data_IF_962515440281
#
_entry.id   IF_962515440281
#
_cell.length_a   1.000
_cell.length_b   1.000
_cell.length_c   1.000
_cell.angle_alpha   90.00
_cell.angle_beta   90.00
_cell.angle_gamma   90.00
#
_symmetry.space_group_name_H-M   'P 1'
#
loop_
_entity.id
_entity.type
_entity.pdbx_description
1 polymer ?
#
# COMPACT_ATOMS: atom_id res chain seq x y z
N UNK A 1 -30.94 -7.85 7.83
CA UNK A 1 -29.64 -7.01 7.94
C UNK A 1 -30.36 -6.59 8.94
N UNK A 2 -31.25 -5.94 9.21
CA UNK A 2 -32.06 -4.67 10.60
C UNK A 2 -31.47 -5.46 11.54
N UNK A 3 -32.16 -6.98 11.85
CA UNK A 3 -32.39 -7.55 12.87
C UNK A 3 -31.01 -7.77 13.69
N UNK A 4 -29.68 -8.22 12.42
CA UNK A 4 -28.59 -8.64 13.20
C UNK A 4 -27.53 -7.32 13.56
N UNK A 5 -27.86 -6.31 13.54
CA UNK A 5 -27.18 -4.56 13.48
C UNK A 5 -27.76 -3.84 14.65
N UNK A 6 -27.10 -3.91 15.53
CA UNK A 6 -27.06 -3.01 17.39
C UNK A 6 -27.59 -1.67 16.96
N UNK A 7 -26.19 -1.23 15.81
CA UNK A 7 -26.21 0.01 15.68
C UNK A 7 -25.04 0.51 14.64
N UNK A 8 -24.63 1.61 14.02
CA UNK A 8 -24.10 2.31 13.38
C UNK A 8 -23.38 3.37 14.25
N UNK A 9 -22.15 3.16 13.66
CA UNK A 9 -21.50 5.08 13.27
C UNK A 9 -21.32 5.44 12.08
N UNK A 10 -21.91 6.82 11.70
CA UNK A 10 -21.63 7.46 10.86
C UNK A 10 -20.42 8.53 10.33
N UNK A 11 -19.56 8.23 9.55
CA UNK A 11 -18.73 9.25 9.09
C UNK A 11 -19.06 9.72 8.52
N UNK A 12 -19.59 11.13 8.11
CA UNK A 12 -20.07 11.83 6.61
C UNK A 12 -19.34 12.35 5.68
N UNK A 13 -18.01 12.94 6.50
CA UNK A 13 -16.88 13.29 5.86
C UNK A 13 -15.67 12.24 5.63
N UNK A 14 -15.91 10.94 5.24
CA UNK A 14 -15.59 9.89 5.24
C UNK A 14 -15.60 9.60 3.17
N UNK A 15 -14.75 9.36 2.63
CA UNK A 15 -14.47 9.17 1.53
C UNK A 15 -14.16 7.79 0.65
N UNK A 16 -14.89 6.92 -0.44
CA UNK A 16 -14.47 5.62 -0.98
C UNK A 16 -13.78 6.16 -1.81
N UNK A 17 -12.62 5.25 -2.71
CA UNK A 17 -12.09 5.64 -3.47
C UNK A 17 -11.66 3.93 -3.95
N UNK A 18 -11.15 3.54 -5.55
CA UNK A 18 -10.28 2.86 -6.20
C UNK A 18 -9.46 3.08 -6.37
N UNK A 19 -8.32 2.52 -5.19
CA UNK A 19 -7.06 3.00 -5.60
C UNK A 19 -6.51 2.08 -6.24
N UNK A 20 -6.87 1.47 -7.14
CA UNK A 20 -6.45 0.55 -7.95
C UNK A 20 -6.31 1.34 -9.51
N UNK A 21 -7.74 1.65 -9.91
CA UNK A 21 -8.13 3.08 -10.82
C UNK A 21 -7.46 4.28 -10.80
N UNK A 22 -6.81 4.75 -9.32
CA UNK A 22 -6.07 5.70 -8.89
C UNK A 22 -4.96 5.55 -9.67
N UNK A 23 -4.06 4.26 -8.81
CA UNK A 23 -2.77 4.62 -9.35
C UNK A 23 -2.59 4.01 -10.90
N UNK A 24 -3.36 3.32 -11.38
CA UNK A 24 -3.33 3.38 -12.89
C UNK A 24 -3.57 4.43 -13.63
N UNK A 25 -4.27 5.74 -13.18
CA UNK A 25 -4.87 6.55 -13.93
C UNK A 25 -3.32 7.68 -13.67
N UNK A 26 -2.97 7.85 -12.35
CA UNK A 26 -1.77 8.01 -12.16
C UNK A 26 -0.15 8.03 -12.76
N UNK A 27 0.03 6.84 -13.32
CA UNK A 27 0.66 6.12 -14.35
C UNK A 27 1.05 6.70 -15.45
N UNK A 28 -0.35 7.15 -15.89
CA UNK A 28 -0.37 7.11 -17.13
C UNK A 28 -0.36 9.05 -17.26
N UNK A 29 -0.81 9.41 -16.42
CA UNK A 29 -0.46 11.21 -16.27
C UNK A 29 0.83 11.44 -16.17
N UNK A 30 1.82 10.74 -15.33
CA UNK A 30 3.11 10.59 -15.21
C UNK A 30 3.55 10.25 -16.81
N UNK A 31 3.29 9.40 -17.52
CA UNK A 31 3.98 9.37 -18.66
C UNK A 31 4.22 10.08 -19.59
N UNK A 32 2.67 10.98 -19.25
CA UNK A 32 2.31 12.28 -20.62
C UNK A 32 3.24 13.70 -19.95
N UNK A 33 3.89 13.21 -18.36
CA UNK A 33 4.88 14.39 -17.83
C UNK A 33 6.19 13.76 -18.23
N UNK A 34 6.65 12.79 -18.76
CA UNK A 34 8.08 12.30 -19.28
C UNK A 34 8.54 11.44 -18.41
N UNK A 35 8.10 10.69 -17.08
CA UNK A 35 8.28 9.92 -16.41
C UNK A 35 8.07 8.74 -17.60
N UNK A 36 9.32 7.79 -17.29
CA UNK A 36 9.35 6.37 -17.82
C UNK A 36 9.11 5.55 -16.70
N UNK A 37 8.27 4.23 -17.67
CA UNK A 37 8.41 3.18 -16.46
C UNK A 37 9.53 1.79 -17.26
N UNK A 38 10.03 1.15 -16.15
CA UNK A 38 10.38 -0.08 -16.54
C UNK A 38 9.91 -1.17 -16.07
N UNK A 39 8.63 -1.74 -16.81
CA UNK A 39 7.78 -2.99 -16.25
C UNK A 39 8.64 -4.04 -16.00
N UNK A 40 8.73 -5.04 -15.55
CA UNK A 40 9.18 -6.21 -15.30
C UNK A 40 10.68 -6.70 -14.96
N UNK A 41 11.02 -5.19 -14.29
CA UNK A 41 12.55 -4.74 -14.17
C UNK A 41 13.11 -4.97 -12.75
N UNK A 42 13.56 -6.46 -12.05
CA UNK A 42 13.75 -6.32 -10.87
C UNK A 42 15.01 -5.79 -10.67
N UNK A 43 15.38 -4.86 -9.33
CA UNK A 43 16.33 -4.08 -8.91
C UNK A 43 16.93 -4.80 -7.79
N UNK A 44 18.03 -5.47 -8.59
CA UNK A 44 19.16 -6.50 -7.89
C UNK A 44 19.80 -5.90 -6.23
N UNK A 45 20.27 -4.91 -6.84
CA UNK A 45 20.75 -3.87 -5.71
C UNK A 45 21.19 -1.98 -5.98
N UNK A 46 21.89 -1.29 -4.84
CA UNK A 46 22.05 -0.29 -5.46
C UNK A 46 23.28 -0.02 -5.62
N UNK A 47 23.37 0.88 -6.54
CA UNK A 47 25.09 1.33 -6.64
C UNK A 47 25.47 2.34 -6.20
N UNK A 48 26.53 1.87 -5.33
CA UNK A 48 27.50 2.80 -4.04
C UNK A 48 28.84 2.93 -4.11
N UNK A 49 28.90 3.98 -4.15
CA UNK A 49 30.33 4.46 -3.85
C UNK A 49 30.78 5.76 -3.06
N UNK A 50 31.79 5.01 -2.31
CA UNK A 50 32.05 6.58 -1.71
C UNK A 50 30.91 6.86 -0.18
N UNK A 51 30.04 6.07 -0.10
CA UNK A 51 29.12 6.44 0.77
C UNK A 51 28.06 7.30 0.23
N UNK A 52 27.68 7.40 -1.41
CA UNK A 52 26.70 7.75 -2.27
C UNK A 52 26.11 6.93 -3.18
N UNK A 53 24.91 7.00 -3.65
CA UNK A 53 24.53 6.28 -4.62
C UNK A 53 24.79 6.51 -5.89
N UNK A 54 25.44 6.04 -6.82
CA UNK A 54 25.21 6.36 -8.39
C UNK A 54 24.38 5.75 -9.32
N UNK A 55 22.95 5.39 -8.78
CA UNK A 55 22.39 4.52 -9.46
C UNK A 55 21.98 3.09 -9.04
N UNK A 56 20.90 2.22 -9.76
CA UNK A 56 20.75 1.05 -9.14
C UNK A 56 21.44 0.15 -10.19
N UNK A 57 21.40 -1.13 -10.26
CA UNK A 57 21.79 -2.61 -11.08
C UNK A 57 20.20 -3.25 -11.04
N UNK A 58 20.18 -3.79 -12.23
CA UNK A 58 19.14 -4.50 -12.36
C UNK A 58 19.01 -5.55 -13.04
N UNK A 59 18.61 -6.47 -13.38
CA UNK A 59 18.40 -7.84 -13.76
C UNK A 59 19.32 -7.51 -15.51
N UNK A 60 18.51 -6.68 -15.88
CA UNK A 60 19.02 -6.29 -17.23
C UNK A 60 20.23 -5.54 -17.74
N UNK A 61 20.07 -4.42 -16.85
CA UNK A 61 21.54 -3.18 -16.82
C UNK A 61 21.50 -2.53 -16.45
N UNK A 62 23.05 -1.58 -15.74
CA UNK A 62 23.28 -0.28 -14.44
C UNK A 62 22.21 0.50 -15.24
N UNK A 63 21.72 1.23 -14.34
CA UNK A 63 20.70 2.28 -14.46
C UNK A 63 21.33 4.04 -13.20
N UNK A 64 21.98 4.49 -14.28
CA UNK A 64 22.91 5.66 -13.64
C UNK A 64 21.74 6.78 -12.71
N UNK A 65 21.84 7.08 -11.70
CA UNK A 65 21.08 8.39 -11.16
C UNK A 65 21.92 9.03 -10.44
N UNK A 66 21.24 10.24 -9.79
CA UNK A 66 21.98 11.30 -9.30
C UNK A 66 20.95 11.26 -7.53
N UNK A 67 19.72 10.22 -7.86
CA UNK A 67 19.26 9.88 -6.70
C UNK A 67 18.52 8.54 -6.69
N UNK A 68 18.21 8.08 -5.77
CA UNK A 68 17.33 6.99 -5.30
C UNK A 68 16.20 6.98 -4.65
N UNK A 69 14.70 6.61 -4.91
CA UNK A 69 13.61 6.45 -3.82
C UNK A 69 13.47 5.43 -3.90
N UNK A 70 13.47 4.53 -2.99
CA UNK A 70 13.61 3.30 -2.05
C UNK A 70 12.14 3.06 -1.62
N UNK A 71 11.17 2.97 -2.72
CA UNK A 71 9.52 2.74 -2.55
C UNK A 71 9.24 1.72 -2.75
N UNK A 72 9.66 0.55 -1.93
CA UNK A 72 9.92 -1.07 -2.15
C UNK A 72 8.31 -1.54 -1.27
N UNK A 73 7.41 -1.06 -0.52
CA UNK A 73 7.01 -1.29 0.85
C UNK A 73 7.63 -2.03 1.65
N UNK A 74 6.68 -3.37 1.66
CA UNK A 74 7.69 -4.41 2.89
C UNK A 74 8.51 -4.86 2.51
N UNK A 75 8.98 -4.93 0.89
CA UNK A 75 10.53 -5.29 0.85
C UNK A 75 11.72 -3.96 0.68
N UNK A 76 11.57 -3.40 1.10
CA UNK A 76 11.98 -1.94 1.32
C UNK A 76 13.47 -2.38 2.64
N UNK A 77 12.96 -3.43 3.18
CA UNK A 77 14.11 -4.07 4.94
C UNK A 77 15.34 -4.92 3.99
N UNK A 78 14.43 -5.93 3.03
CA UNK A 78 15.39 -6.93 2.37
C UNK A 78 16.63 -6.38 1.15
N UNK A 79 16.58 -5.13 0.50
CA UNK A 79 17.30 -4.17 -0.36
C UNK A 79 18.43 -3.83 0.57
N UNK A 80 17.60 -2.40 1.75
CA UNK A 80 18.43 -2.16 2.66
C UNK A 80 19.72 -2.23 3.27
N UNK A 81 18.57 -3.39 4.11
CA UNK A 81 19.95 -4.18 4.95
C UNK A 81 21.40 -4.61 4.44
N UNK A 82 21.36 -5.01 2.83
CA UNK A 82 23.09 -4.67 2.85
C UNK A 82 23.72 -3.60 2.60
N UNK A 83 23.32 -2.71 3.11
CA UNK A 83 23.67 -0.85 3.05
C UNK A 83 24.08 -0.97 5.08
N UNK A 84 23.74 -1.74 5.69
CA UNK A 84 23.94 -1.29 6.99
C UNK A 84 22.36 -0.54 7.53
N UNK A 85 21.65 -0.19 6.60
CA UNK A 85 20.33 0.36 6.48
C UNK A 85 19.43 0.06 7.14
N UNK A 86 19.05 -0.43 8.76
CA UNK A 86 17.97 -0.84 9.31
C UNK A 86 16.66 -0.14 9.19
N UNK A 87 15.24 -0.66 8.26
CA UNK A 87 13.92 -0.31 8.59
C UNK A 87 13.27 -0.71 9.62
N UNK A 88 12.53 -0.98 10.40
CA UNK A 88 11.75 -1.01 10.84
C UNK A 88 9.90 -1.25 10.15
N UNK A 89 10.01 -2.03 9.18
CA UNK A 89 8.92 -1.87 8.31
C UNK A 89 8.97 -3.72 8.41
N UNK A 90 8.07 -4.13 8.90
CA UNK A 90 7.62 -5.42 8.76
C UNK A 90 6.01 -5.85 7.65
N UNK A 91 6.30 -6.81 7.03
CA UNK A 91 5.12 -7.32 6.29
C UNK A 91 3.86 -8.07 7.15
N UNK A 92 2.70 -7.09 7.09
CA UNK A 92 1.45 -7.42 7.60
C UNK A 92 0.38 -7.84 6.10
N UNK A 93 0.89 -9.00 6.11
CA UNK A 93 -0.94 -10.11 5.14
C UNK A 93 -1.99 -9.41 5.41
N UNK A 94 -2.47 -9.14 4.62
CA UNK A 94 -4.40 -8.60 4.36
C UNK A 94 -4.63 -9.53 2.90
N UNK A 95 -6.06 -9.30 3.27
CA UNK A 95 -6.72 -10.57 2.06
C UNK A 95 -8.07 -9.59 1.45
N UNK A 96 -8.02 -9.88 0.42
CA UNK A 96 -9.23 -9.31 -0.47
C UNK A 96 -10.43 -10.31 -1.32
N UNK A 97 -11.43 -9.82 -1.47
CA UNK A 97 -12.16 -10.60 -2.35
C UNK A 97 -13.05 -9.56 -3.17
N UNK A 98 -12.99 -9.44 -4.73
CA UNK A 98 -13.89 -8.16 -5.62
C UNK A 98 -14.69 -9.47 -6.16
N UNK A 99 -15.66 -9.46 -5.97
CA UNK A 99 -17.03 -9.79 -6.74
C UNK A 99 -17.96 -9.26 -7.54
N UNK A 100 -18.84 -9.44 -8.48
CA UNK A 100 -19.82 -8.70 -9.26
C UNK A 100 -20.55 -8.45 -8.85
N UNK A 101 -21.93 -7.72 -8.71
CA UNK A 101 -22.82 -7.20 -8.51
C UNK A 101 -24.07 -8.02 -9.10
N UNK A 102 -24.83 -8.62 -8.65
CA UNK A 102 -25.45 -9.41 -9.09
C UNK A 102 -26.88 -8.92 -8.79
N UNK A 103 -27.46 -8.28 -7.56
CA UNK A 103 -28.68 -7.61 -7.39
C UNK A 103 -28.22 -6.35 -6.53
N UNK A 104 -28.50 -5.33 -7.17
CA UNK A 104 -28.02 -4.38 -6.64
C UNK A 104 -28.62 -3.42 -5.23
N UNK A 105 -30.21 -4.15 -5.46
CA UNK A 105 -30.92 -4.09 -4.05
C UNK A 105 -30.13 -4.42 -2.77
N UNK A 106 -29.10 -5.60 -2.85
CA UNK A 106 -29.02 -6.36 -1.53
C UNK A 106 -26.87 -6.16 -1.39
N UNK A 107 -26.36 -5.06 -2.44
CA UNK A 107 -25.66 -4.59 -2.24
C UNK A 107 -25.21 -3.52 -1.08
N UNK A 108 -24.20 -3.39 -0.89
CA UNK A 108 -23.73 -2.06 -0.39
C UNK A 108 -23.90 -0.73 -1.23
N UNK A 109 -24.30 0.66 -0.45
CA UNK A 109 -24.55 1.77 -0.80
C UNK A 109 -22.93 2.19 -0.65
N UNK A 110 -21.92 2.06 0.17
CA UNK A 110 -21.23 2.95 0.92
C UNK A 110 -20.30 2.02 0.99
N UNK A 111 -19.23 2.34 2.07
CA UNK A 111 -18.53 1.51 2.59
C UNK A 111 -18.69 0.99 3.93
N UNK A 112 -18.54 0.09 4.65
CA UNK A 112 -19.01 -0.57 5.65
C UNK A 112 -17.92 -1.52 6.54
N UNK A 113 -17.38 -0.51 7.80
CA UNK A 113 -16.98 -1.55 8.30
C UNK A 113 -17.75 -2.83 9.19
N UNK A 114 -17.06 -4.09 9.03
CA UNK A 114 -17.67 -4.95 9.82
C UNK A 114 -17.14 -5.10 10.78
N UNK A 115 -17.25 -4.51 12.26
CA UNK A 115 -16.44 -4.32 13.41
C UNK A 115 -16.40 -5.85 14.40
N UNK A 116 -17.15 -6.91 13.78
CA UNK A 116 -17.19 -8.16 14.26
C UNK A 116 -16.04 -8.85 13.68
N UNK A 117 -15.59 -9.03 12.56
CA UNK A 117 -14.50 -9.37 11.83
C UNK A 117 -13.58 -8.62 11.16
N UNK A 118 -13.78 -7.70 11.61
CA UNK A 118 -12.56 -5.96 11.35
C UNK A 118 -12.48 -6.41 9.74
N UNK A 119 -13.68 -6.48 8.77
CA UNK A 119 -13.70 -6.21 7.59
C UNK A 119 -14.41 -5.09 6.99
N UNK A 120 -13.71 -4.52 6.29
CA UNK A 120 -14.60 -3.21 5.22
C UNK A 120 -15.33 -4.23 3.97
N UNK A 121 -16.39 -3.48 3.76
CA UNK A 121 -17.00 -3.76 2.62
C UNK A 121 -17.14 -2.43 1.73
N UNK A 122 -17.16 -2.84 0.38
CA UNK A 122 -17.18 -1.51 -0.33
C UNK A 122 -17.80 -2.00 -1.37
N UNK A 123 -18.31 -0.98 -2.09
CA UNK A 123 -19.37 -0.71 -3.55
C UNK A 123 -17.66 -0.26 -4.24
N UNK A 124 -17.79 -0.44 -5.18
CA UNK A 124 -16.78 0.06 -6.17
C UNK A 124 -17.20 -0.29 -7.69
N UNK A 125 -18.45 1.21 -8.11
CA UNK A 125 -19.61 0.78 -9.19
C UNK A 125 -20.12 -0.76 -9.24
N UNK A 126 -19.71 -1.56 -10.26
CA UNK A 126 -20.39 -2.77 -9.81
C UNK A 126 -19.95 -3.67 -9.84
N UNK A 127 -19.26 -3.54 -8.56
CA UNK A 127 -18.10 -4.78 -7.80
C UNK A 127 -18.33 -4.14 -6.24
N UNK A 128 -18.60 -5.69 -5.21
CA UNK A 128 -18.59 -5.56 -4.11
C UNK A 128 -16.74 -5.75 -3.76
N UNK A 129 -15.82 -4.94 -3.32
CA UNK A 129 -14.94 -5.60 -2.43
C UNK A 129 -14.59 -5.70 -1.57
N UNK A 130 -14.32 -6.41 -0.74
CA UNK A 130 -14.16 -7.62 1.14
C UNK A 130 -12.80 -7.15 1.43
N UNK A 131 -12.41 -6.53 2.35
CA UNK A 131 -10.89 -6.40 2.43
C UNK A 131 -10.74 -6.51 4.05
N UNK A 132 -9.73 -7.31 4.37
CA UNK A 132 -9.51 -7.22 6.22
C UNK A 132 -8.58 -8.09 6.50
N UNK A 133 -8.63 -8.56 8.12
CA UNK A 133 -7.14 -8.80 8.16
C UNK A 133 -6.41 -8.31 8.70
N UNK A 134 -5.26 -9.33 9.28
CA UNK A 134 -3.92 -8.87 9.55
C UNK A 134 -2.71 -9.95 10.05
N UNK A 135 -2.54 -10.48 8.81
CA UNK A 135 -2.06 -11.53 9.60
C UNK A 135 -0.12 -11.39 9.57
N UNK A 136 0.39 -12.46 10.71
CA UNK A 136 1.72 -12.09 10.56
C UNK A 136 2.35 -13.59 10.03
N UNK A 137 2.77 -13.12 8.90
CA UNK A 137 3.28 -14.36 7.79
C UNK A 137 4.09 -14.52 7.03
N UNK A 138 4.92 -13.21 7.32
CA UNK A 138 6.18 -12.99 6.49
C UNK A 138 6.09 -12.57 5.44
N UNK A 139 7.18 -12.67 4.27
CA UNK A 139 6.46 -12.47 3.00
C UNK A 139 5.80 -13.44 1.76
N UNK A 140 5.51 -14.38 2.27
CA UNK A 140 4.59 -14.87 1.61
C UNK A 140 2.73 -14.33 1.03
N UNK A 141 2.34 -14.85 0.17
CA UNK A 141 1.52 -13.92 -0.38
C UNK A 141 0.42 -15.65 -0.45
N UNK A 142 0.43 -16.49 -0.23
CA UNK A 142 -0.44 -17.57 -0.32
C UNK A 142 -1.99 -17.08 0.48
N UNK A 143 -2.64 -17.63 -0.53
CA UNK A 143 -4.33 -17.79 -0.18
C UNK A 143 -5.07 -18.55 0.55
N UNK A 144 -4.56 -18.66 1.65
CA UNK A 144 -5.39 -19.20 2.55
C UNK A 144 -7.26 -19.53 2.54
N UNK A 145 -7.47 -20.94 2.19
CA UNK A 145 -8.92 -20.94 1.94
C UNK A 145 -9.96 -20.47 3.50
N UNK A 146 -9.43 -20.47 4.51
CA UNK A 146 -10.26 -20.48 5.69
C UNK A 146 -10.53 -18.78 5.64
N UNK A 147 -9.30 -18.15 5.35
CA UNK A 147 -9.29 -16.69 5.32
C UNK A 147 -10.47 -16.12 4.47
N UNK A 148 -10.38 -16.49 2.68
CA UNK A 148 -11.38 -16.63 2.14
C UNK A 148 -12.99 -17.00 2.61
N UNK A 149 -12.81 -17.72 3.52
CA UNK A 149 -14.38 -18.42 3.72
C UNK A 149 -14.96 -17.29 4.92
N UNK A 150 -13.53 -16.51 5.69
CA UNK A 150 -14.24 -15.62 6.43
C UNK A 150 -14.82 -14.46 5.81
N UNK A 151 -14.06 -13.94 4.52
CA UNK A 151 -14.74 -12.54 4.06
C UNK A 151 -16.42 -12.93 3.39
N UNK A 152 -15.60 -14.06 2.67
CA UNK A 152 -17.48 -14.77 2.10
C UNK A 152 -18.48 -14.34 2.84
N UNK A 153 -18.65 -15.30 4.09
CA UNK A 153 -19.04 -15.30 5.34
C UNK A 153 -19.61 -13.95 5.87
N UNK A 154 -19.03 -13.01 6.24
CA UNK A 154 -19.42 -11.46 6.56
C UNK A 154 -19.74 -10.69 5.27
N UNK A 155 -19.39 -11.08 4.13
CA UNK A 155 -20.06 -9.88 3.20
C UNK A 155 -21.16 -10.59 2.80
N UNK A 156 -21.57 -11.83 2.62
CA UNK A 156 -23.01 -12.70 2.41
C UNK A 156 -23.67 -12.73 3.45
N UNK A 157 -23.53 -12.75 4.60
CA UNK A 157 -24.35 -12.36 5.80
C UNK A 157 -24.98 -10.66 5.75
N UNK A 158 -24.01 -10.03 5.22
CA UNK A 158 -24.83 -8.40 5.47
C UNK A 158 -24.85 -8.25 4.21
N UNK A 159 -24.32 -8.21 2.82
CA UNK A 159 -24.52 -7.65 1.78
C UNK A 159 -24.74 -8.94 0.75
N UNK A 160 -25.57 -9.98 0.44
CA UNK A 160 -25.89 -11.33 -0.18
C UNK A 160 -26.14 -10.81 -2.11
N UNK A 161 -25.83 -9.29 -2.18
CA UNK A 161 -25.97 -9.07 -3.56
C UNK A 161 -24.89 -9.49 -4.87
N UNK A 162 -24.33 -10.07 -4.30
CA UNK A 162 -22.54 -10.04 -5.08
C UNK A 162 -22.17 -11.66 -5.11
N UNK A 163 -21.82 -12.16 -6.77
CA UNK A 163 -21.66 -13.64 -6.97
C UNK A 163 -20.57 -13.96 -6.45
N UNK A 164 -20.17 -14.55 -4.97
CA UNK A 164 -19.23 -14.97 -4.86
C UNK A 164 -18.46 -15.69 -4.91
N UNK A 165 -19.09 -16.71 -6.65
CA UNK A 165 -18.52 -17.75 -6.84
C UNK A 165 -17.52 -17.12 -7.94
N UNK A 166 -17.82 -16.13 -8.37
CA UNK A 166 -17.14 -15.09 -9.66
C UNK A 166 -16.06 -14.49 -8.54
N UNK A 167 -16.14 -14.70 -7.27
CA UNK A 167 -14.53 -13.55 -6.45
C UNK A 167 -13.65 -13.90 -6.85
N UNK A 168 -12.81 -12.87 -6.83
CA UNK A 168 -11.59 -12.68 -7.16
C UNK A 168 -11.02 -12.74 -5.77
N UNK A 169 -10.23 -13.52 -5.60
CA UNK A 169 -9.52 -13.87 -3.64
C UNK A 169 -7.96 -13.28 -4.21
N UNK A 170 -7.09 -12.38 -3.21
CA UNK A 170 -5.97 -11.78 -3.21
C UNK A 170 -5.35 -11.31 -2.25
N UNK A 171 -4.32 -11.62 -1.96
CA UNK A 171 -3.46 -10.97 -0.83
C UNK A 171 -2.53 -9.92 -1.29
N UNK A 172 -2.04 -9.39 0.30
CA UNK A 172 -0.53 -8.16 -0.27
C UNK A 172 -0.29 -8.00 0.71
N UNK A 173 0.90 -7.73 1.28
CA UNK A 173 1.62 -7.62 2.57
C UNK A 173 1.60 -5.58 2.43
N UNK A 174 0.62 -5.16 3.94
CA UNK A 174 1.20 -3.88 4.58
C UNK A 174 2.91 -3.62 4.95
N UNK A 175 3.19 -2.73 4.36
CA UNK A 175 4.62 -2.30 4.94
C UNK A 175 4.30 -1.51 6.72
N UNK A 176 3.84 -2.53 7.34
CA UNK A 176 3.91 -1.92 8.72
C UNK A 176 4.80 -1.03 9.85
N UNK A 177 5.32 0.16 10.16
CA UNK A 177 5.85 0.41 11.42
C UNK A 177 4.96 0.52 12.62
N UNK A 178 5.92 0.65 13.76
CA UNK A 178 5.65 1.17 14.97
C UNK A 178 4.57 2.62 14.94
N UNK A 179 4.71 2.88 13.77
CA UNK A 179 3.48 4.03 13.67
C UNK A 179 3.38 5.28 12.82
N UNK A 180 4.72 5.60 12.35
CA UNK A 180 4.84 6.61 11.32
C UNK A 180 5.40 6.00 9.67
N UNK A 181 5.13 6.66 9.08
CA UNK A 181 6.21 5.91 7.43
C UNK A 181 7.34 6.69 7.70
N UNK A 182 8.75 5.86 7.04
CA UNK A 182 10.20 6.38 7.06
C UNK A 182 10.13 6.98 5.79
N UNK A 183 10.34 8.30 5.64
CA UNK A 183 10.29 9.13 4.63
C UNK A 183 11.15 10.21 5.14
N UNK A 184 12.55 10.11 3.61
CA UNK A 184 13.68 11.37 3.80
C UNK A 184 15.01 10.58 3.94
N UNK A 185 15.79 11.32 3.57
CA UNK A 185 17.41 11.27 3.54
C UNK A 185 17.53 9.80 4.36
N UNK A 186 19.10 8.62 3.84
CA UNK A 186 19.77 8.17 4.51
C UNK A 186 21.40 8.71 4.97
N UNK A 187 21.77 7.53 5.61
CA UNK A 187 23.19 7.47 5.87
C UNK A 187 24.10 7.72 4.42
N UNK A 188 23.65 7.08 2.89
CA UNK A 188 24.30 7.38 1.90
C UNK A 188 23.73 8.36 1.27
N UNK A 189 23.94 9.38 0.74
CA UNK A 189 23.57 10.33 0.35
C UNK A 189 23.10 9.89 -1.18
N UNK A 190 22.26 10.79 -1.29
CA UNK A 190 21.32 10.41 -2.83
C UNK A 190 20.27 9.56 -2.48
N UNK A 191 20.34 8.73 -1.62
CA UNK A 191 19.20 7.75 -1.15
C UNK A 191 18.44 8.24 -0.35
N UNK A 192 16.98 7.97 -0.43
CA UNK A 192 16.08 8.09 0.12
C UNK A 192 14.65 6.88 -0.05
N UNK A 193 14.48 6.20 1.70
CA UNK A 193 13.28 5.49 1.90
C UNK A 193 12.09 6.50 1.42
N UNK A 194 11.02 5.73 0.92
CA UNK A 194 9.32 6.36 0.98
C UNK A 194 8.56 4.99 1.12
N UNK A 195 8.25 4.69 2.67
CA UNK A 195 7.86 3.13 2.69
C UNK A 195 7.08 3.68 4.67
N UNK A 196 6.82 2.36 4.67
CA UNK A 196 6.27 2.13 6.01
C UNK A 196 5.15 2.55 6.57
N UNK A 197 3.98 2.86 4.90
CA UNK A 197 2.53 3.21 5.46
C UNK A 197 1.84 3.13 6.03
N UNK A 198 2.18 1.45 6.44
CA UNK A 198 0.96 1.16 7.00
C UNK A 198 -0.46 0.51 6.32
N UNK A 199 -1.39 0.35 6.91
CA UNK A 199 -2.94 0.68 6.24
C UNK A 199 -3.11 2.13 5.83
N UNK A 200 -2.58 2.88 6.07
CA UNK A 200 -2.88 4.04 5.39
C UNK A 200 -1.98 4.62 4.31
N UNK A 201 -1.58 3.93 3.40
CA UNK A 201 -0.64 4.07 2.62
C UNK A 201 -1.05 5.02 1.15
N UNK A 202 -2.29 4.67 1.18
CA UNK A 202 -3.28 5.21 -0.05
C UNK A 202 -3.52 6.75 0.00
N UNK A 203 -4.26 6.97 1.94
CA UNK A 203 -4.40 8.04 2.34
C UNK A 203 -3.06 9.47 2.12
N UNK A 204 -2.39 8.87 2.60
CA UNK A 204 -0.67 9.64 2.52
C UNK A 204 -0.22 9.69 1.37
N UNK A 205 -0.46 9.14 0.62
CA UNK A 205 0.04 8.96 -0.85
C UNK A 205 0.50 10.20 -1.44
N UNK A 206 -0.29 11.46 -2.02
CA UNK A 206 -0.32 12.51 -2.38
C UNK A 206 0.74 13.43 -1.45
N UNK A 207 0.70 13.34 -0.01
CA UNK A 207 1.54 13.88 0.84
C UNK A 207 2.63 13.78 0.99
N UNK A 208 3.05 11.96 0.92
CA UNK A 208 3.88 11.25 1.22
C UNK A 208 5.11 11.75 -0.13
N UNK A 209 4.10 11.56 -1.56
CA UNK A 209 5.11 12.31 -2.76
C UNK A 209 5.65 13.53 -2.72
N UNK A 210 4.44 14.44 -2.30
CA UNK A 210 5.36 15.76 -1.95
C UNK A 210 6.20 15.80 -1.63
N UNK A 211 6.50 15.36 -0.27
CA UNK A 211 7.77 15.54 0.94
C UNK A 211 8.52 14.63 0.57
N UNK A 212 8.92 13.94 -0.22
CA UNK A 212 9.78 12.83 -0.22
C UNK A 212 10.45 13.49 -2.19
N UNK A 213 9.44 14.86 -3.13
CA UNK A 213 9.88 15.58 -4.11
C UNK A 213 10.57 16.56 -3.86
N UNK A 214 9.94 17.09 -2.45
CA UNK A 214 11.10 18.74 -2.08
C UNK A 214 12.41 17.86 -1.78
N UNK A 215 12.39 17.13 -0.52
CA UNK A 215 13.59 16.43 -0.18
C UNK A 215 14.43 16.04 -1.27
N UNK A 216 14.25 15.55 -2.09
CA UNK A 216 15.16 15.34 -3.16
C UNK A 216 15.47 15.90 -4.27
N UNK A 217 14.82 16.87 -4.63
CA UNK A 217 14.79 18.46 -4.71
C UNK A 217 15.41 19.36 -4.35
N UNK A 218 16.31 19.14 -2.94
CA UNK A 218 16.36 19.99 -1.78
C UNK A 218 16.19 21.12 -1.39
N UNK A 219 14.34 21.37 -1.80
CA UNK A 219 13.76 21.89 -0.96
C UNK A 219 12.93 21.61 0.56
N UNK A 220 13.15 22.37 0.87
CA UNK A 220 12.03 22.43 2.64
C UNK A 220 10.86 22.16 2.31
N UNK A 221 10.49 20.89 3.06
CA UNK A 221 9.09 20.22 2.70
C UNK A 221 8.18 21.53 3.47
N UNK A 222 6.66 21.09 2.92
CA UNK A 222 5.87 22.29 3.92
C UNK A 222 5.95 21.41 5.21
N UNK A 223 5.49 20.48 5.76
CA UNK A 223 5.55 20.06 6.98
C UNK A 223 7.02 19.69 7.63
N UNK A 224 6.90 19.44 9.04
CA UNK A 224 8.02 19.01 9.31
C UNK A 224 8.21 17.39 8.89
N UNK A 225 9.59 17.05 8.26
CA UNK A 225 9.62 15.67 7.70
C UNK A 225 10.67 15.05 8.67
N UNK A 226 11.14 16.06 9.75
CA UNK A 226 12.31 15.14 10.82
C UNK A 226 11.78 13.96 11.42
N UNK A 227 10.13 13.62 11.73
CA UNK A 227 9.63 12.81 12.86
C UNK A 227 9.50 11.92 11.85
N UNK A 228 9.55 11.68 10.24
CA UNK A 228 9.54 10.98 9.17
C UNK A 228 11.22 10.02 8.91
N UNK A 229 12.07 11.12 9.58
CA UNK A 229 13.71 10.74 9.16
C UNK A 229 14.13 8.94 9.98
N UNK A 230 14.54 8.01 8.94
CA UNK A 230 15.25 7.10 9.53
C UNK A 230 16.11 7.15 10.30
N UNK A 231 16.49 8.40 11.25
CA UNK A 231 17.35 7.97 12.22
C UNK A 231 16.29 8.09 13.29
N UNK A 232 15.52 8.39 13.18
CA UNK A 232 14.16 8.44 15.02
C UNK A 232 14.31 6.07 14.98
N UNK A 233 15.31 5.49 13.96
CA UNK A 233 15.02 4.49 14.16
C UNK A 233 16.60 3.67 14.51
N UNK A 234 18.16 4.60 14.12
CA UNK A 234 18.98 4.37 14.37
C UNK A 234 19.76 4.16 15.73
#
# INVERSE_FOLDING_TARGET
VRDKIVGGLLTPKDETGDCFKSTNALSKKAEQLGLRFSWGTEVERLDVDGGRVGGVVTNWERLAADAVVGALGSYSPLLLKRYGIKLPVYPVKGYSLTMPITDASRAPESTIMDETYKIAITRLGDRIRVGGMAEISDYTNDLGEARRRTLEHSVMDLFPGGDARKATFWSGLRPMTDGTPVIGPTTIAGLFPNTGHGTLGWTMSSRSGRVIADLVSGRKPEIHATDLAISLYT
#
